data_IF_358287253488
#
_entry.id   IF_358287253488
#
_cell.length_a   1.000
_cell.length_b   1.000
_cell.length_c   1.000
_cell.angle_alpha   90.00
_cell.angle_beta   90.00
_cell.angle_gamma   90.00
#
_symmetry.space_group_name_H-M   'P 1'
#
loop_
_entity.id
_entity.type
_entity.pdbx_description
1 polymer ?
#
# COMPACT_ATOMS: atom_id res chain seq x y z
N UNK A 1 2.48 0.64 -16.40
CA UNK A 1 3.00 2.18 -16.23
C UNK A 1 3.55 2.58 -15.09
N UNK A 2 4.51 2.48 -15.10
CA UNK A 2 5.03 3.16 -13.29
C UNK A 2 4.98 4.38 -13.28
N UNK A 3 4.03 5.59 -12.71
CA UNK A 3 3.83 7.05 -12.63
C UNK A 3 4.53 7.03 -11.42
N UNK A 4 4.86 6.54 -10.41
CA UNK A 4 6.17 7.15 -9.16
C UNK A 4 7.40 6.88 -9.63
N UNK A 5 8.28 7.92 -9.44
CA UNK A 5 9.59 7.69 -9.86
C UNK A 5 10.45 7.19 -8.99
N UNK A 6 11.88 6.40 -8.81
CA UNK A 6 13.06 5.80 -8.58
C UNK A 6 12.77 6.63 -7.29
N UNK A 7 12.85 6.33 -5.59
CA UNK A 7 12.83 7.00 -4.51
C UNK A 7 11.62 8.10 -4.15
N UNK A 8 10.84 7.50 -4.79
CA UNK A 8 9.08 8.24 -4.74
C UNK A 8 8.78 7.94 -3.56
N UNK A 9 7.45 8.05 -3.04
CA UNK A 9 6.42 7.87 -1.60
C UNK A 9 5.19 7.59 -2.23
N UNK A 10 4.06 6.57 -2.10
CA UNK A 10 2.65 6.43 -2.46
C UNK A 10 2.45 6.11 -1.18
N UNK A 11 1.70 7.39 -1.34
CA UNK A 11 0.65 7.68 -0.14
C UNK A 11 -0.66 7.26 -0.81
N UNK A 12 -1.59 6.59 0.26
CA UNK A 12 -2.99 5.76 -0.53
C UNK A 12 -3.97 5.16 0.52
N UNK A 13 -4.92 5.22 0.91
CA UNK A 13 -5.60 4.60 1.55
C UNK A 13 -6.57 3.30 0.68
N UNK A 14 -7.16 2.68 1.54
CA UNK A 14 -7.75 1.06 1.01
C UNK A 14 -9.17 1.03 2.40
N UNK A 15 -10.28 0.77 1.75
CA UNK A 15 -11.36 0.44 2.25
C UNK A 15 -10.85 -1.02 2.78
N UNK A 16 -11.27 -1.65 3.73
CA UNK A 16 -11.00 -2.53 4.42
C UNK A 16 -11.21 -4.14 3.47
N UNK A 17 -12.27 -3.71 3.61
CA UNK A 17 -13.27 -4.91 2.38
C UNK A 17 -12.47 -4.70 1.08
N UNK A 18 -11.81 -3.67 0.91
CA UNK A 18 -11.51 -3.93 -0.80
C UNK A 18 -10.08 -4.81 -0.14
N UNK A 19 -9.37 -4.76 0.45
CA UNK A 19 -8.29 -5.81 1.18
C UNK A 19 -7.98 -6.71 1.12
N UNK A 20 -9.63 -7.32 1.92
CA UNK A 20 -9.87 -8.47 1.99
C UNK A 20 -10.26 -9.19 1.35
N UNK A 21 -11.09 -8.58 0.27
CA UNK A 21 -11.57 -9.47 -0.99
C UNK A 21 -11.12 -9.59 -2.16
N UNK A 22 -9.58 -8.57 -2.27
CA UNK A 22 -8.48 -8.62 -3.82
C UNK A 22 -7.38 -9.14 -2.89
N UNK A 23 -7.36 -9.83 -1.43
CA UNK A 23 -6.03 -10.29 -1.18
C UNK A 23 -4.97 -9.17 -1.98
N UNK A 24 -4.77 -7.71 -0.99
CA UNK A 24 -4.19 -7.21 -1.57
C UNK A 24 -2.61 -6.99 -0.45
N UNK A 25 -2.64 -7.39 0.74
CA UNK A 25 -1.61 -7.64 1.18
C UNK A 25 -0.94 -8.78 0.56
N UNK A 26 -1.09 -10.13 0.48
CA UNK A 26 -0.50 -10.87 -0.74
C UNK A 26 0.02 -9.74 -1.99
N UNK A 27 -0.54 -9.42 -2.86
CA UNK A 27 -0.18 -8.64 -3.73
C UNK A 27 0.85 -7.63 -3.57
N UNK A 28 1.09 -6.68 -2.54
CA UNK A 28 2.02 -5.70 -2.40
C UNK A 28 2.96 -6.36 -1.49
N UNK A 29 3.22 -7.28 -0.93
CA UNK A 29 4.25 -8.66 -0.19
C UNK A 29 4.88 -8.94 -1.44
N UNK A 30 3.97 -9.29 -2.24
CA UNK A 30 4.98 -10.21 -3.31
C UNK A 30 5.45 -8.75 -4.25
N UNK A 31 5.06 -8.06 -4.34
CA UNK A 31 6.01 -6.72 -4.68
C UNK A 31 7.54 -6.15 -4.22
N UNK A 32 6.84 -6.35 -2.97
CA UNK A 32 8.12 -6.07 -1.67
C UNK A 32 9.33 -7.25 -1.88
N UNK A 33 8.72 -8.71 -2.09
CA UNK A 33 9.69 -9.66 -2.48
C UNK A 33 10.71 -9.13 -3.52
N UNK A 34 10.07 -8.63 -4.91
CA UNK A 34 10.44 -8.72 -6.41
C UNK A 34 11.45 -7.33 -5.43
N UNK A 35 11.62 -6.75 -5.04
CA UNK A 35 12.17 -5.32 -5.03
C UNK A 35 11.64 -4.35 -5.79
N UNK A 36 10.04 -4.20 -5.60
CA UNK A 36 9.44 -3.61 -6.55
C UNK A 36 9.18 -2.33 -5.86
N UNK A 37 8.33 -2.94 -4.58
CA UNK A 37 7.94 -1.30 -3.70
C UNK A 37 8.27 -1.81 -1.97
N UNK A 38 8.04 -1.04 -1.34
CA UNK A 38 8.60 -1.04 0.12
C UNK A 38 7.37 -0.54 0.88
N UNK A 39 7.12 -1.57 1.96
CA UNK A 39 6.31 -0.47 3.03
C UNK A 39 7.12 -0.30 4.38
N UNK A 40 6.94 0.92 4.47
CA UNK A 40 7.23 2.10 5.31
C UNK A 40 6.42 2.31 6.54
N UNK A 41 5.46 2.47 6.34
CA UNK A 41 3.89 2.61 7.17
C UNK A 41 2.57 2.41 6.61
N UNK A 42 2.39 1.72 7.63
CA UNK A 42 0.23 0.70 7.37
C UNK A 42 -0.38 1.78 9.28
N UNK A 43 -1.44 2.33 8.62
CA UNK A 43 -2.49 2.32 9.73
C UNK A 43 -3.52 1.95 9.81
N UNK A 44 -3.68 0.73 9.83
CA UNK A 44 -4.58 -0.39 9.69
C UNK A 44 -5.79 0.17 10.70
N UNK A 45 -7.19 -0.66 10.51
CA UNK A 45 -8.50 -0.52 10.67
C UNK A 45 -8.34 0.57 11.33
N UNK A 46 -8.46 2.09 11.05
CA UNK A 46 -8.33 3.68 11.16
C UNK A 46 -9.78 4.10 10.23
N UNK A 47 -10.88 5.14 11.11
CA UNK A 47 -12.21 5.54 10.50
C UNK A 47 -11.79 5.77 9.05
N UNK A 48 -12.76 5.73 8.11
CA UNK A 48 -12.49 6.28 6.81
C UNK A 48 -13.83 6.66 6.45
N UNK A 49 -13.64 8.28 5.68
CA UNK A 49 -14.66 8.89 5.70
C UNK A 49 -16.02 8.67 6.64
N UNK A 50 -15.89 9.33 7.75
CA UNK A 50 -17.85 8.67 8.66
C UNK A 50 -17.21 7.43 9.39
N UNK A 51 -18.64 6.77 10.15
CA UNK A 51 -18.60 5.59 10.93
C UNK A 51 -18.93 4.51 9.97
N UNK A 52 -18.98 4.57 9.20
CA UNK A 52 -20.13 3.67 7.82
C UNK A 52 -18.33 2.50 7.30
N UNK A 53 -17.46 2.79 7.61
CA UNK A 53 -16.24 1.76 7.49
C UNK A 53 -14.94 2.20 7.40
N UNK A 54 -14.01 0.71 8.34
CA UNK A 54 -12.78 0.96 8.70
C UNK A 54 -11.75 1.05 6.64
N UNK A 55 -10.53 1.71 6.99
CA UNK A 55 -9.57 1.99 6.01
C UNK A 55 -8.38 1.40 6.58
N UNK A 56 -7.18 1.11 5.66
CA UNK A 56 -5.65 1.30 5.83
C UNK A 56 -5.49 2.60 5.12
N UNK A 57 -4.18 3.00 5.64
CA UNK A 57 -3.85 4.46 5.16
C UNK A 57 -2.11 3.57 5.33
N UNK A 58 -1.76 3.61 3.68
CA UNK A 58 -0.53 2.98 3.99
C UNK A 58 0.33 4.01 2.75
N UNK A 59 2.00 3.48 3.29
CA UNK A 59 2.74 4.39 3.11
C UNK A 59 4.13 3.19 2.36
N UNK A 60 4.37 3.79 0.97
CA UNK A 60 4.67 3.08 0.14
C UNK A 60 6.21 3.86 -0.42
N UNK A 61 7.36 3.03 -0.16
CA UNK A 61 8.28 3.49 -1.09
C UNK A 61 8.56 3.24 -2.11
N UNK A 62 9.26 3.52 -3.37
CA UNK A 62 10.18 3.46 -4.56
C UNK A 62 11.29 2.68 -4.22
N UNK A 63 11.71 1.77 -4.42
CA UNK A 63 13.28 1.86 -4.83
C UNK A 63 14.00 2.32 -5.63
N UNK A 64 15.08 3.22 -5.05
CA UNK A 64 16.11 4.19 -5.86
C UNK A 64 16.79 3.29 -7.07
N UNK A 65 16.96 2.06 -7.04
CA UNK A 65 17.59 1.03 -7.78
C UNK A 65 16.77 -0.15 -7.40
N UNK A 66 16.10 -1.14 -8.72
CA UNK A 66 16.18 -2.27 -8.62
C UNK A 66 17.43 -2.80 -8.53
N UNK A 67 17.39 -4.16 -7.23
CA UNK A 67 18.23 -4.80 -7.46
C UNK A 67 18.46 -5.98 -8.31
#
# INVERSE_FOLDING_TARGET
MEVTKPGGIILMSTRLVFCETYNFEGYYKELEQLGELKLIDCRMNKPYLGEESNAHYWVFAIPESKK
#
